data_IF_732707751132
#
_entry.id   IF_732707751132
#
_cell.length_a   1.000
_cell.length_b   1.000
_cell.length_c   1.000
_cell.angle_alpha   90.00
_cell.angle_beta   90.00
_cell.angle_gamma   90.00
#
_symmetry.space_group_name_H-M   'P 1'
#
loop_
_entity.id
_entity.type
_entity.pdbx_description
1 polymer ?
#
# COMPACT_ATOMS: atom_id res chain seq x y z
N UNK A 1 18.24 -1.62 -23.21
CA UNK A 1 17.00 -1.64 -23.60
C UNK A 1 15.90 -1.69 -22.46
N UNK A 2 15.83 -1.05 -21.54
CA UNK A 2 14.97 -1.79 -20.61
C UNK A 2 13.48 -1.40 -20.87
N UNK A 3 12.79 -2.15 -21.06
CA UNK A 3 11.21 -1.34 -21.28
C UNK A 3 10.42 -0.41 -20.89
N UNK A 4 10.28 0.20 -21.35
CA UNK A 4 8.86 1.41 -21.48
C UNK A 4 7.57 -0.06 -21.04
N UNK A 5 7.03 -0.05 -19.83
CA UNK A 5 6.04 -0.29 -19.56
C UNK A 5 4.82 0.84 -19.13
N UNK A 6 3.49 0.65 -19.75
CA UNK A 6 3.02 2.09 -19.59
C UNK A 6 1.61 1.98 -18.16
N UNK A 7 0.95 2.37 -17.90
CA UNK A 7 0.22 2.29 -17.14
C UNK A 7 -0.65 0.87 -16.84
N UNK A 8 -1.01 0.45 -15.73
CA UNK A 8 -2.03 -0.77 -15.35
C UNK A 8 -1.61 -2.04 -15.43
N UNK A 9 -0.54 -2.37 -14.83
CA UNK A 9 0.08 -4.01 -14.45
C UNK A 9 -0.55 -4.82 -13.14
N UNK A 10 -1.85 -4.53 -12.95
CA UNK A 10 -2.29 -5.55 -11.86
C UNK A 10 -0.84 -6.88 -12.22
N UNK A 11 -0.21 -6.52 -11.28
CA UNK A 11 0.46 -7.98 -10.42
C UNK A 11 -0.18 -8.89 -9.60
N UNK A 12 -1.51 -9.75 -10.47
CA UNK A 12 -1.98 -10.62 -10.14
C UNK A 12 -0.61 -11.89 -9.23
N UNK A 13 -0.87 -11.49 -7.80
CA UNK A 13 -0.36 -12.79 -7.07
C UNK A 13 -1.48 -13.99 -6.82
N UNK A 14 -1.60 -15.17 -7.05
CA UNK A 14 -2.14 -16.02 -6.88
C UNK A 14 -2.65 -16.28 -5.63
N UNK A 15 -4.37 -16.57 -5.87
CA UNK A 15 -4.30 -16.59 -4.15
C UNK A 15 -6.20 -15.50 -3.70
N UNK A 16 -6.44 -15.59 -4.23
CA UNK A 16 -8.43 -14.66 -4.34
C UNK A 16 -8.14 -13.27 -4.63
N UNK A 17 -8.93 -13.01 -5.27
CA UNK A 17 -8.81 -11.56 -6.23
C UNK A 17 -9.56 -10.63 -6.03
N UNK A 18 -9.38 -10.05 -4.56
CA UNK A 18 -9.75 -9.54 -3.55
C UNK A 18 -9.39 -7.71 -4.46
N UNK A 19 -10.72 -7.48 -4.25
CA UNK A 19 -10.95 -5.74 -4.78
C UNK A 19 -11.21 -4.80 -4.16
N UNK A 20 -9.70 -4.25 -4.27
CA UNK A 20 -9.28 -2.89 -3.28
C UNK A 20 -10.02 -1.77 -3.71
N UNK A 21 -10.82 -1.39 -2.60
CA UNK A 21 -11.71 0.10 -3.53
C UNK A 21 -10.31 1.31 -2.94
N UNK A 22 -10.12 1.95 -2.84
CA UNK A 22 -9.35 3.47 -2.39
C UNK A 22 -9.75 3.77 -1.58
N UNK A 23 -10.98 3.46 -0.56
CA UNK A 23 -11.62 3.49 0.81
C UNK A 23 -11.07 2.43 1.41
N UNK A 24 -10.60 0.92 1.10
CA UNK A 24 -10.29 -0.17 1.85
C UNK A 24 -8.16 0.13 1.92
N UNK A 25 -7.60 0.37 0.87
CA UNK A 25 -6.67 1.17 0.50
C UNK A 25 -6.25 2.31 1.85
N UNK A 26 -7.21 2.98 1.71
CA UNK A 26 -6.20 4.31 2.23
C UNK A 26 -6.71 3.60 4.27
N UNK A 27 -7.81 3.10 4.61
CA UNK A 27 -7.88 2.35 5.83
C UNK A 27 -6.87 1.76 6.33
N UNK A 28 -6.67 0.45 5.15
CA UNK A 28 -4.95 -0.45 5.36
C UNK A 28 -3.56 0.72 5.26
N UNK A 29 -3.35 1.56 4.82
CA UNK A 29 -2.34 2.84 5.08
C UNK A 29 -2.45 3.17 6.31
N UNK A 30 -3.66 3.68 6.84
CA UNK A 30 -3.07 4.43 8.46
C UNK A 30 -3.51 3.51 9.10
N UNK A 31 -3.96 1.93 9.35
CA UNK A 31 -3.95 0.98 9.92
C UNK A 31 -2.23 0.43 10.32
N UNK A 32 -1.90 0.40 9.14
CA UNK A 32 -0.83 -0.27 9.44
C UNK A 32 0.28 1.55 9.95
N UNK A 33 -0.29 2.37 9.54
CA UNK A 33 1.03 3.77 10.21
C UNK A 33 0.61 3.46 11.83
N UNK A 34 -0.17 3.25 12.59
CA UNK A 34 -0.44 3.04 13.52
C UNK A 34 0.27 2.01 14.87
N UNK A 35 0.10 1.08 13.63
CA UNK A 35 0.70 -0.21 14.12
C UNK A 35 2.41 -0.08 14.00
N UNK A 36 2.60 0.53 13.11
CA UNK A 36 4.35 0.65 12.58
C UNK A 36 5.09 0.51 13.82
N UNK A 37 4.81 1.40 15.03
CA UNK A 37 5.62 0.91 16.18
C UNK A 37 5.87 -0.54 16.59
N UNK A 38 4.48 -1.30 16.48
CA UNK A 38 4.74 -2.61 16.57
C UNK A 38 5.33 -3.42 16.20
N UNK A 39 5.82 -3.28 14.77
CA UNK A 39 6.50 -4.05 14.24
C UNK A 39 7.93 -3.70 14.37
N UNK A 40 8.64 -2.73 14.53
CA UNK A 40 9.27 -1.75 15.23
C UNK A 40 10.34 -2.29 16.51
N UNK A 41 9.14 -2.53 17.69
CA UNK A 41 9.40 -2.99 18.57
C UNK A 41 10.19 -4.14 19.08
N UNK A 42 10.05 -5.46 17.97
CA UNK A 42 10.42 -6.80 18.35
C UNK A 42 9.84 -7.50 19.11
N UNK A 43 8.82 -7.08 19.86
CA UNK A 43 7.95 -7.89 20.72
C UNK A 43 7.11 -9.08 20.34
N UNK A 44 6.40 -8.30 18.91
CA UNK A 44 5.81 -9.51 17.70
C UNK A 44 6.18 -9.50 16.95
N UNK A 45 5.58 -11.04 16.63
CA UNK A 45 5.97 -11.27 14.90
C UNK A 45 5.38 -10.19 13.93
N UNK A 46 6.43 -10.07 13.06
CA UNK A 46 5.62 -9.32 11.27
C UNK A 46 4.34 -10.33 11.27
N UNK A 47 4.22 -11.32 11.26
CA UNK A 47 3.33 -12.16 10.70
C UNK A 47 2.16 -11.86 11.53
N UNK A 48 1.92 -11.92 13.64
CA UNK A 48 1.36 -11.44 13.96
C UNK A 48 0.50 -10.41 14.00
N UNK A 49 1.84 -9.12 14.00
CA UNK A 49 1.37 -7.96 13.00
C UNK A 49 0.24 -7.36 12.00
N UNK A 50 0.61 -8.64 11.18
CA UNK A 50 -0.63 -8.61 9.52
C UNK A 50 -1.78 -9.28 10.18
N UNK A 51 -1.74 -10.33 11.26
CA UNK A 51 -2.96 -10.59 11.21
C UNK A 51 -3.51 -9.73 12.45
N UNK A 52 -3.49 -9.07 12.47
CA UNK A 52 -4.15 -8.53 14.06
C UNK A 52 -4.66 -7.00 12.93
N UNK A 53 -3.98 -6.16 11.55
CA UNK A 53 -4.21 -5.60 10.73
C UNK A 53 -5.45 -6.15 10.26
N UNK A 54 -5.05 -7.34 9.50
CA UNK A 54 -6.36 -8.07 8.97
C UNK A 54 -7.61 -8.23 9.53
N UNK A 55 -7.43 -8.29 10.91
CA UNK A 55 -8.78 -8.51 11.87
C UNK A 55 -9.36 -6.77 11.76
N UNK A 56 -8.42 -6.05 12.42
CA UNK A 56 -9.41 -4.57 11.95
C UNK A 56 -9.77 -4.50 10.86
N UNK A 57 -8.93 -4.79 9.87
CA UNK A 57 -9.93 -4.77 8.14
C UNK A 57 -11.29 -5.73 8.42
N UNK A 58 -11.19 -6.71 8.79
CA UNK A 58 -12.22 -7.57 8.86
C UNK A 58 -13.32 -6.99 9.68
N UNK A 59 -13.27 -6.39 10.98
CA UNK A 59 -13.70 -5.71 11.40
C UNK A 59 -14.77 -4.77 10.74
N UNK A 60 -13.88 -3.87 10.08
CA UNK A 60 -14.77 -2.75 9.23
C UNK A 60 -15.45 -3.52 7.59
N UNK A 61 -15.35 -4.45 7.85
CA UNK A 61 -16.25 -5.46 7.09
C UNK A 61 -15.27 -5.69 5.67
N UNK A 62 -14.22 -5.39 6.03
CA UNK A 62 -13.05 -5.80 4.53
C UNK A 62 -12.62 -7.40 4.63
N UNK A 63 -13.18 -8.52 4.10
CA UNK A 63 -12.37 -9.87 4.34
C UNK A 63 -11.38 -9.83 3.51
N UNK A 64 -10.49 -9.55 4.43
CA UNK A 64 -8.85 -9.76 3.57
C UNK A 64 -7.97 -10.61 5.05
N UNK A 65 -6.93 -11.53 4.67
CA UNK A 65 -5.76 -11.69 4.95
C UNK A 65 -4.55 -11.22 5.44
N UNK A 66 -3.88 -11.29 6.45
CA UNK A 66 -2.67 -10.66 6.74
C UNK A 66 -1.39 -11.20 5.96
N UNK A 67 -1.60 -11.96 4.67
CA UNK A 67 -0.75 -11.98 3.30
C UNK A 67 -1.08 -10.90 2.84
N UNK A 68 -2.30 -11.05 2.19
CA UNK A 68 -3.10 -9.89 1.41
C UNK A 68 -2.76 -8.62 1.47
N UNK A 69 -3.09 -8.31 3.09
CA UNK A 69 -2.68 -6.50 3.62
C UNK A 69 -1.34 -6.42 3.40
N UNK A 70 -0.04 -7.30 4.12
CA UNK A 70 1.21 -7.14 3.62
C UNK A 70 1.96 -7.04 1.78
N UNK A 71 1.13 -8.05 0.88
CA UNK A 71 1.46 -8.09 -0.21
C UNK A 71 1.35 -6.27 -1.07
N UNK A 72 -0.44 -6.00 -0.52
CA UNK A 72 -0.87 -4.97 -0.93
C UNK A 72 0.16 -3.63 -0.42
N UNK A 73 0.25 -3.57 0.66
CA UNK A 73 1.64 -2.86 1.04
C UNK A 73 2.70 -2.75 0.07
N UNK A 74 3.41 -4.23 -0.09
CA UNK A 74 4.91 -3.64 -1.12
C UNK A 74 4.64 -2.96 -1.82
N UNK A 75 3.54 -3.81 -2.60
CA UNK A 75 2.64 -3.25 -4.23
C UNK A 75 2.99 -1.61 -4.35
N UNK A 76 2.06 -0.97 -3.08
CA UNK A 76 2.00 0.26 -2.78
C UNK A 76 3.11 1.18 -2.87
N UNK A 77 4.27 0.43 -1.48
CA UNK A 77 5.50 1.55 -1.55
C UNK A 77 6.16 1.20 -2.40
N UNK A 78 6.52 0.04 -3.61
CA UNK A 78 6.90 0.07 -5.53
C UNK A 78 6.23 1.09 -6.24
N UNK A 79 4.98 1.48 -6.13
CA UNK A 79 4.46 2.26 -6.80
C UNK A 79 4.41 3.63 -6.43
N UNK A 80 4.82 3.88 -4.84
CA UNK A 80 4.90 5.01 -4.57
C UNK A 80 6.39 5.67 -4.72
N UNK A 81 7.74 4.79 -4.88
CA UNK A 81 8.69 4.97 -4.81
C UNK A 81 9.20 5.35 -6.07
N UNK A 82 8.56 4.15 -7.21
CA UNK A 82 8.47 4.18 -8.76
C UNK A 82 8.32 5.75 -8.93
N UNK A 83 7.21 6.54 -8.38
CA UNK A 83 6.28 7.59 -9.21
C UNK A 83 7.28 8.55 -8.68
N UNK A 84 7.95 8.35 -7.20
CA UNK A 84 8.51 9.29 -6.55
C UNK A 84 10.47 9.61 -7.61
N UNK A 85 10.78 8.32 -7.70
CA UNK A 85 11.96 8.30 -8.64
C UNK A 85 11.99 8.74 -10.00
N UNK A 86 10.61 8.74 -10.82
CA UNK A 86 10.37 9.49 -12.13
C UNK A 86 10.42 10.42 -11.82
N UNK A 87 9.57 11.58 -10.70
CA UNK A 87 9.54 12.98 -10.24
C UNK A 87 10.75 13.80 -10.03
N UNK A 88 11.38 13.34 -9.46
CA UNK A 88 12.93 13.70 -9.06
C UNK A 88 13.79 14.07 -10.31
N UNK A 89 13.49 13.40 -11.72
CA UNK A 89 14.46 13.67 -12.92
C UNK A 89 13.89 14.64 -13.51
N UNK A 90 14.41 16.07 -13.67
CA UNK A 90 14.38 17.19 -14.41
C UNK A 90 13.75 16.69 -15.66
N UNK A 91 12.68 16.89 -16.54
CA UNK A 91 12.60 17.05 -17.25
C UNK A 91 11.37 16.04 -17.95
N UNK A 92 10.52 15.31 -17.02
CA UNK A 92 9.74 14.54 -17.16
C UNK A 92 8.08 15.16 -16.85
N UNK A 93 6.77 14.82 -17.31
CA UNK A 93 5.88 15.31 -17.15
C UNK A 93 5.55 14.83 -15.61
N UNK A 94 4.79 15.40 -14.45
CA UNK A 94 4.68 14.99 -13.62
C UNK A 94 3.39 14.12 -13.39
N UNK A 95 3.73 12.89 -12.72
CA UNK A 95 2.81 11.85 -12.59
C UNK A 95 2.47 12.07 -11.26
N UNK A 96 0.92 12.69 -11.68
CA UNK A 96 0.65 12.69 -10.37
C UNK A 96 -0.39 11.09 -10.07
N UNK A 97 -0.42 10.80 -9.03
CA UNK A 97 -1.37 9.54 -8.69
C UNK A 97 -2.42 9.77 -7.57
N UNK A 98 -3.38 9.89 -7.94
CA UNK A 98 -4.62 10.55 -7.41
C UNK A 98 -5.10 9.89 -5.99
N UNK A 99 -3.95 9.63 -5.34
CA UNK A 99 -3.54 9.74 -3.80
C UNK A 99 -2.51 10.61 -3.29
N UNK A 100 -2.25 11.34 -4.47
CA UNK A 100 -0.40 12.16 -3.70
C UNK A 100 -0.89 13.39 -2.82
N UNK A 101 -2.76 13.60 -2.67
CA UNK A 101 -3.60 14.64 -2.17
C UNK A 101 -3.41 14.83 -1.15
N UNK A 102 -3.38 13.78 -0.60
CA UNK A 102 -4.29 13.35 0.59
C UNK A 102 -3.17 14.10 1.93
N UNK A 103 -1.69 14.28 1.75
CA UNK A 103 -1.01 14.60 2.56
C UNK A 103 -0.44 16.24 2.95
N UNK A 104 -1.37 17.30 1.87
CA UNK A 104 -1.00 18.43 1.83
C UNK A 104 -2.14 19.76 2.63
N UNK A 105 -2.66 18.94 3.77
CA UNK A 105 -4.05 19.70 4.16
C UNK A 105 -4.14 19.31 5.49
N UNK A 106 -2.90 19.78 6.27
CA UNK A 106 -3.32 20.02 7.74
C UNK A 106 -2.52 20.83 7.94
N UNK A 107 -3.13 22.16 8.17
CA UNK A 107 -2.36 23.55 8.78
C UNK A 107 -1.66 23.39 9.95
#
# INVERSE_FOLDING_TARGET
>A
MRDFIPLVTIHIFAGSLYRWTDTCVIFLLRTYQEMEKKFTSGKISHKKCWEQIAKIMKDKGYNITGPQCSSKLKSLKKTYKSIKDHNVKSGNERRTWQHYEARNNIS
#
